data_IF_279246569827
#
_entry.id   IF_279246569827
#
_cell.length_a   1.000
_cell.length_b   1.000
_cell.length_c   1.000
_cell.angle_alpha   90.00
_cell.angle_beta   90.00
_cell.angle_gamma   90.00
#
_symmetry.space_group_name_H-M   'P 1'
#
loop_
_entity.id
_entity.type
_entity.pdbx_description
1 polymer ?
#
# COMPACT_ATOMS: atom_id res chain seq x y z
N UNK A 1 7.37 -4.95 12.68
CA UNK A 1 6.04 -4.68 11.07
C UNK A 1 6.17 -5.69 10.09
N UNK A 2 5.27 -5.78 9.84
CA UNK A 2 4.86 -6.55 8.30
C UNK A 2 4.82 -5.62 7.39
N UNK A 3 5.60 -6.08 6.11
CA UNK A 3 5.99 -5.39 5.16
C UNK A 3 5.02 -4.46 4.96
N UNK A 4 3.30 -5.30 4.67
CA UNK A 4 1.88 -4.13 4.15
C UNK A 4 1.73 -3.16 5.20
N UNK A 5 2.24 -3.23 6.87
CA UNK A 5 1.98 -1.90 7.56
C UNK A 5 3.34 -0.89 6.70
N UNK A 6 4.59 -1.39 6.57
CA UNK A 6 5.49 -0.26 6.18
C UNK A 6 4.96 0.24 5.04
N UNK A 7 4.87 -0.18 3.97
CA UNK A 7 4.19 0.14 2.80
C UNK A 7 2.66 1.00 2.87
N UNK A 8 2.49 0.61 3.72
CA UNK A 8 1.56 1.82 3.94
C UNK A 8 1.41 2.61 4.81
N UNK A 9 2.50 3.06 6.04
CA UNK A 9 3.53 4.32 6.31
C UNK A 9 4.28 4.76 5.40
N UNK A 10 4.79 4.25 4.64
CA UNK A 10 5.76 5.24 3.80
C UNK A 10 4.51 6.12 2.44
N UNK A 11 3.57 5.27 1.99
CA UNK A 11 2.64 5.74 1.43
C UNK A 11 2.06 7.07 1.96
N UNK A 12 1.47 7.01 3.85
CA UNK A 12 1.32 8.35 4.50
C UNK A 12 2.39 9.35 4.44
N UNK A 13 3.83 9.13 4.79
CA UNK A 13 4.93 9.47 4.79
C UNK A 13 5.00 10.41 3.44
N UNK A 14 5.18 9.39 2.80
CA UNK A 14 5.87 9.80 0.96
C UNK A 14 4.75 10.30 0.26
N UNK A 15 3.19 10.16 0.01
CA UNK A 15 2.50 10.27 -0.40
C UNK A 15 2.23 9.77 -2.01
N UNK A 16 2.90 8.60 -2.06
CA UNK A 16 3.28 7.67 -3.05
C UNK A 16 4.16 6.53 -2.49
N UNK A 17 3.42 5.35 -3.31
CA UNK A 17 4.34 4.12 -3.20
C UNK A 17 4.13 3.37 -4.34
N UNK A 18 4.80 3.10 -5.09
CA UNK A 18 4.66 2.09 -6.18
C UNK A 18 4.92 0.30 -5.09
N UNK A 19 3.72 -0.65 -6.29
CA UNK A 19 3.93 -2.05 -5.93
C UNK A 19 4.21 -2.81 -7.24
N UNK A 20 5.45 -3.11 -7.96
CA UNK A 20 6.17 -3.39 -8.81
C UNK A 20 5.13 -4.72 -9.08
N UNK A 21 4.81 -4.45 -10.81
CA UNK A 21 3.64 -5.28 -11.57
C UNK A 21 1.99 -5.28 -11.27
N UNK A 22 1.69 -4.29 -10.06
CA UNK A 22 0.55 -4.18 -9.79
C UNK A 22 0.22 -2.72 -9.95
N UNK A 23 0.97 -1.71 -9.66
CA UNK A 23 0.30 -0.25 -9.84
C UNK A 23 0.82 0.68 -8.91
N UNK A 24 0.54 2.05 -8.84
CA UNK A 24 1.38 2.50 -8.11
C UNK A 24 -0.22 3.89 -7.54
N UNK A 25 0.21 4.07 -5.84
CA UNK A 25 -0.95 4.98 -5.20
C UNK A 25 -0.42 6.23 -4.77
N UNK A 26 -1.01 6.69 -4.76
CA UNK A 26 -0.96 8.32 -4.49
C UNK A 26 -2.26 8.96 -3.58
N UNK A 27 -1.65 9.54 -2.75
CA UNK A 27 -2.71 10.74 -1.91
C UNK A 27 -2.48 12.24 -2.15
N UNK A 28 -3.69 12.42 -2.79
CA UNK A 28 -3.31 14.14 -3.44
C UNK A 28 -2.58 15.07 -2.00
N UNK A 29 -1.78 16.33 -2.42
CA UNK A 29 -1.44 16.85 -1.91
C UNK A 29 -2.17 18.02 -0.78
N UNK A 30 -3.40 18.28 -1.60
CA UNK A 30 -4.45 18.80 -0.96
C UNK A 30 -5.50 18.12 0.56
N UNK A 31 -4.90 16.71 0.57
CA UNK A 31 -5.38 15.93 1.49
C UNK A 31 -4.45 16.17 2.58
N UNK A 32 -5.40 16.85 4.28
CA UNK A 32 -4.39 16.59 5.16
C UNK A 32 -4.76 15.39 5.72
N UNK A 33 -3.54 14.93 6.24
CA UNK A 33 -3.31 13.61 6.81
C UNK A 33 -3.96 14.09 7.84
N UNK A 34 -4.70 13.29 8.85
CA UNK A 34 -4.78 13.39 10.29
C UNK A 34 -3.40 12.78 11.31
N UNK A 35 -3.35 13.61 12.21
CA UNK A 35 -2.10 13.32 12.87
C UNK A 35 -2.30 11.78 13.72
N UNK A 36 -1.70 11.70 14.17
CA UNK A 36 -0.95 10.53 15.11
C UNK A 36 -1.42 11.01 16.38
N UNK A 37 -2.91 10.55 16.77
CA UNK A 37 -3.87 10.99 18.13
C UNK A 37 -5.65 11.46 18.13
N UNK A 38 -5.92 11.62 16.56
CA UNK A 38 -7.34 12.02 16.50
C UNK A 38 -8.16 10.77 16.51
N UNK A 39 -8.82 10.35 17.72
CA UNK A 39 -9.59 8.93 17.39
C UNK A 39 -11.07 9.14 16.27
N UNK A 40 -11.03 10.09 15.58
CA UNK A 40 -12.04 9.90 14.28
C UNK A 40 -11.28 10.30 13.14
N UNK A 41 -10.27 9.34 12.62
CA UNK A 41 -9.66 9.07 11.29
C UNK A 41 -10.09 8.92 10.30
N UNK A 42 -11.27 9.16 9.17
CA UNK A 42 -11.57 8.68 7.92
C UNK A 42 -10.88 9.71 7.22
N UNK A 43 -9.95 9.33 5.80
CA UNK A 43 -9.66 10.17 4.79
C UNK A 43 -10.88 10.85 4.10
N UNK A 44 -10.72 12.08 3.44
CA UNK A 44 -12.03 11.78 3.01
C UNK A 44 -12.22 11.27 1.64
N UNK A 45 -13.37 10.78 1.05
CA UNK A 45 -13.77 9.92 -0.49
C UNK A 45 -12.54 10.11 -1.32
N UNK A 46 -11.72 9.22 -2.02
CA UNK A 46 -10.79 9.57 -2.97
C UNK A 46 -9.98 10.26 -2.83
N UNK A 47 -9.36 10.32 -1.48
CA UNK A 47 -8.17 10.88 -0.92
C UNK A 47 -6.76 10.00 -1.74
N UNK A 48 -6.67 8.64 -1.49
CA UNK A 48 -6.16 7.70 -1.97
C UNK A 48 -6.66 7.15 -3.37
N UNK A 49 -5.94 7.90 -4.36
CA UNK A 49 -6.28 7.00 -5.97
C UNK A 49 -5.28 6.62 -6.08
N UNK A 50 -5.36 4.85 -6.97
CA UNK A 50 -4.54 3.76 -7.32
C UNK A 50 -4.71 3.74 -9.04
N UNK A 51 -3.34 3.56 -9.33
CA UNK A 51 -3.35 3.50 -10.69
C UNK A 51 -2.93 2.13 -11.35
N UNK A 52 -3.80 1.52 -11.94
CA UNK A 52 -2.97 -0.21 -12.10
C UNK A 52 -1.90 0.17 -13.35
N UNK A 53 -0.88 -0.43 -13.07
CA UNK A 53 0.21 -0.40 -14.62
C UNK A 53 0.67 -1.70 -14.22
N UNK A 54 0.65 -2.88 -15.00
CA UNK A 54 1.59 -4.20 -15.01
C UNK A 54 3.30 -4.28 -15.07
N UNK A 55 3.37 -2.95 -15.62
CA UNK A 55 4.71 -2.36 -15.86
C UNK A 55 5.21 -1.57 -14.76
N UNK A 56 4.60 -1.15 -13.56
CA UNK A 56 4.69 -0.56 -12.06
C UNK A 56 6.06 -0.98 -11.97
N UNK A 57 7.52 -0.24 -11.61
CA UNK A 57 8.50 -0.44 -11.37
C UNK A 57 8.80 -0.83 -9.91
N UNK A 58 9.77 -1.03 -9.46
CA UNK A 58 9.58 -1.86 -8.03
C UNK A 58 10.33 -0.34 -7.40
N UNK A 59 9.71 -0.07 -5.73
CA UNK A 59 10.15 0.86 -5.30
C UNK A 59 11.23 1.19 -4.73
N UNK A 60 12.34 1.71 -5.13
CA UNK A 60 13.17 2.01 -4.09
C UNK A 60 13.21 2.34 -2.86
N UNK A 61 13.27 3.48 -3.23
CA UNK A 61 12.28 4.37 -1.79
C UNK A 61 11.91 3.89 -0.44
N UNK A 62 11.04 2.63 -0.84
CA UNK A 62 10.11 1.95 -0.28
C UNK A 62 11.15 0.58 -0.12
N UNK A 63 12.33 0.28 -0.75
CA UNK A 63 13.12 -1.09 0.15
C UNK A 63 14.16 0.04 0.96
N UNK A 64 14.49 1.02 0.83
CA UNK A 64 15.07 1.74 1.75
C UNK A 64 14.62 2.26 3.24
N UNK A 65 13.51 2.41 2.92
CA UNK A 65 12.38 2.57 4.46
C UNK A 65 12.35 1.42 4.64
N UNK A 66 12.02 -0.10 4.40
CA UNK A 66 12.24 -1.15 4.71
C UNK A 66 13.04 -1.50 5.71
N UNK A 67 14.62 -0.98 5.07
CA UNK A 67 15.61 -1.69 5.85
C UNK A 67 16.17 -0.88 6.62
N UNK A 68 15.29 0.79 6.91
CA UNK A 68 15.64 1.74 8.02
C UNK A 68 14.47 1.07 8.91
N UNK A 69 13.53 1.00 8.76
CA UNK A 69 12.46 0.72 9.55
C UNK A 69 13.13 -0.58 10.68
N UNK A 70 13.13 -1.86 9.71
CA UNK A 70 13.25 -2.61 10.03
C UNK A 70 14.90 -3.74 10.18
N UNK A 71 15.89 -2.89 9.98
CA UNK A 71 17.14 -3.49 10.40
C UNK A 71 17.73 -4.04 9.80
N UNK A 72 17.12 -5.06 8.60
CA UNK A 72 17.67 -5.32 7.47
C UNK A 72 18.54 -4.89 6.48
N UNK A 73 19.33 -6.34 6.18
CA UNK A 73 20.06 -5.69 5.04
C UNK A 73 19.21 -5.57 3.58
N UNK A 74 19.62 -4.60 2.58
CA UNK A 74 19.18 -4.29 1.48
C UNK A 74 18.23 -5.68 1.12
N UNK A 75 19.33 -6.78 0.51
CA UNK A 75 18.78 -7.85 0.00
C UNK A 75 17.66 -8.77 0.65
N UNK A 76 17.53 -8.63 1.95
CA UNK A 76 16.17 -9.33 3.00
C UNK A 76 15.23 -8.19 2.86
N UNK A 77 15.18 -7.15 2.63
CA UNK A 77 14.32 -6.03 2.34
C UNK A 77 13.69 -6.31 0.97
N UNK A 78 14.34 -6.24 0.21
CA UNK A 78 13.93 -6.51 -1.07
C UNK A 78 13.17 -7.84 -1.42
N UNK A 79 13.26 -8.72 -0.71
CA UNK A 79 13.25 -10.36 -0.79
C UNK A 79 11.71 -9.89 -0.02
N UNK A 80 11.59 -9.60 0.76
CA UNK A 80 10.12 -9.48 2.14
C UNK A 80 9.37 -8.33 0.92
N UNK A 81 9.78 -7.28 0.29
CA UNK A 81 8.66 -7.02 -0.45
C UNK A 81 8.33 -7.55 -1.72
N UNK A 82 9.04 -8.14 -2.61
CA UNK A 82 9.01 -9.26 -3.53
C UNK A 82 7.69 -10.26 -3.00
N UNK A 83 7.96 -10.93 -2.18
CA UNK A 83 7.29 -11.84 -1.93
C UNK A 83 6.11 -11.43 -1.12
N UNK A 84 5.64 -10.24 -1.02
CA UNK A 84 4.27 -9.32 -0.76
C UNK A 84 3.68 -9.22 -2.32
N UNK A 85 4.87 -8.62 -3.14
CA UNK A 85 3.86 -8.38 -4.23
C UNK A 85 3.69 -9.92 -5.00
N UNK A 86 4.13 -10.68 -4.34
CA UNK A 86 3.92 -11.91 -5.35
C UNK A 86 2.76 -12.79 -4.87
N UNK A 87 2.51 -12.22 -3.55
CA UNK A 87 1.12 -12.91 -2.81
C UNK A 87 0.05 -11.92 -2.98
N UNK A 88 -0.07 -10.41 -3.27
CA UNK A 88 -0.89 -9.85 -3.76
C UNK A 88 -1.38 -10.57 -5.39
N UNK A 89 -0.30 -10.59 -6.83
CA UNK A 89 -0.87 -11.17 -7.58
C UNK A 89 -1.53 -12.50 -7.65
N UNK A 90 -1.34 -13.07 -6.47
CA UNK A 90 -1.95 -14.44 -6.28
C UNK A 90 -3.37 -14.14 -6.29
N UNK A 91 -3.46 -13.43 -5.20
CA UNK A 91 -5.02 -13.30 -4.31
C UNK A 91 -5.62 -12.67 -5.56
N UNK A 92 -5.31 -11.23 -6.23
CA UNK A 92 -5.67 -11.13 -7.47
C UNK A 92 -6.09 -11.90 -8.68
N UNK A 93 -5.22 -12.51 -8.64
CA UNK A 93 -5.18 -13.57 -10.29
C UNK A 93 -6.21 -14.61 -9.61
N UNK A 94 -7.08 -14.74 -8.52
CA UNK A 94 -7.76 -16.16 -7.96
C UNK A 94 -9.01 -15.24 -8.17
N UNK A 95 -9.40 -13.66 -8.08
CA UNK A 95 -10.11 -13.10 -8.35
C UNK A 95 -10.36 -13.09 -6.44
N UNK A 96 -9.77 -13.05 -5.55
CA UNK A 96 -9.99 -12.84 -4.03
C UNK A 96 -9.39 -11.07 -3.99
N UNK A 97 -10.67 -10.84 -3.39
CA UNK A 97 -10.32 -9.01 -2.99
C UNK A 97 -8.92 -9.58 -1.64
N UNK A 98 -7.97 -8.36 -1.70
CA UNK A 98 -6.69 -7.98 -0.73
C UNK A 98 -7.38 -7.10 -0.17
N UNK A 99 -7.56 -7.28 1.19
CA UNK A 99 -7.83 -6.03 2.13
C UNK A 99 -6.30 -5.98 2.81
N UNK A 100 -6.23 -4.35 2.40
CA UNK A 100 -4.69 -3.69 3.05
C UNK A 100 -5.23 -2.56 3.81
N UNK A 101 -4.70 -2.94 5.13
CA UNK A 101 -5.22 -2.68 6.82
C UNK A 101 -4.77 -1.21 6.86
N UNK A 102 -5.42 -0.34 7.14
CA UNK A 102 -5.27 1.12 6.70
C UNK A 102 -5.34 1.81 5.78
N UNK A 103 -5.27 1.77 4.05
CA UNK A 103 -5.93 1.81 2.86
C UNK A 103 -7.08 1.26 2.67
N UNK A 104 -7.27 0.10 2.32
CA UNK A 104 -8.99 -0.10 1.60
C UNK A 104 -8.80 -1.83 1.04
N UNK A 105 -9.50 -2.28 -0.04
CA UNK A 105 -9.00 -2.96 -0.56
C UNK A 105 -9.08 -2.96 -2.34
N UNK A 106 -7.96 -3.85 -2.65
CA UNK A 106 -7.18 -4.20 -3.77
C UNK A 106 -8.23 -5.33 -4.50
N UNK A 107 -9.12 -5.23 -5.53
CA UNK A 107 -9.81 -6.17 -6.28
C UNK A 107 -9.56 -6.73 -7.74
N UNK A 108 -9.52 -7.43 -8.90
CA UNK A 108 -9.43 -7.56 -10.01
C UNK A 108 -11.14 -7.60 -10.45
N UNK A 109 -11.27 -6.67 -11.25
CA UNK A 109 -12.56 -6.34 -12.33
C UNK A 109 -12.42 -7.64 -13.31
N UNK A 110 -13.67 -7.33 -13.70
CA UNK A 110 -14.69 -8.31 -14.70
C UNK A 110 -13.73 -8.32 -16.06
N UNK A 111 -13.26 -6.79 -16.06
CA UNK A 111 -11.96 -6.58 -17.20
C UNK A 111 -10.68 -7.08 -17.30
N UNK A 112 -10.24 -7.77 -16.37
CA UNK A 112 -8.88 -7.63 -15.54
C UNK A 112 -8.43 -6.77 -15.54
N UNK A 113 -8.60 -5.88 -14.62
CA UNK A 113 -7.89 -4.82 -13.93
C UNK A 113 -7.93 -5.05 -12.50
N UNK A 114 -6.85 -4.21 -12.27
CA UNK A 114 -6.94 -3.93 -10.40
C UNK A 114 -7.71 -2.55 -10.20
N UNK A 115 -8.49 -2.64 -9.45
CA UNK A 115 -9.54 -1.72 -8.62
C UNK A 115 -8.93 -1.67 -7.32
N UNK A 116 -9.00 0.08 -6.56
CA UNK A 116 -9.21 0.08 -5.37
C UNK A 116 -10.11 0.49 -4.96
N UNK A 117 -10.48 -0.19 -3.79
CA UNK A 117 -11.86 0.59 -2.90
C UNK A 117 -11.37 1.20 -1.71
N UNK A 118 -11.14 2.42 -1.37
CA UNK A 118 -10.38 3.03 0.00
C UNK A 118 -11.35 2.57 0.71
N UNK A 119 -10.85 2.10 2.06
CA UNK A 119 -11.31 2.00 3.29
C UNK A 119 -12.03 3.23 4.32
N UNK A 120 -13.34 2.99 4.65
CA UNK A 120 -13.03 4.02 5.32
C UNK A 120 -12.73 4.29 7.18
N UNK A 121 -11.81 3.15 7.63
CA UNK A 121 -11.39 3.05 8.71
C UNK A 121 -9.84 3.39 8.27
N UNK A 122 -9.10 3.65 9.33
CA UNK A 122 -7.62 3.83 9.18
C UNK A 122 -7.47 3.32 10.28
N UNK A 123 -6.97 2.30 10.61
CA UNK A 123 -6.81 1.14 11.51
C UNK A 123 -5.66 1.34 12.46
N UNK A 124 -6.05 2.12 13.46
CA UNK A 124 -5.46 2.72 14.51
C UNK A 124 -5.21 1.53 15.66
N UNK A 125 -4.56 0.15 15.25
CA UNK A 125 -4.16 -0.77 16.53
C UNK A 125 -2.58 -1.41 16.11
N UNK A 126 -2.14 -0.57 16.82
CA UNK A 126 -0.90 -0.98 17.66
C UNK A 126 -1.21 -1.59 18.80
N UNK A 127 -1.22 -3.03 19.41
CA UNK A 127 -0.95 -3.16 20.72
C UNK A 127 0.31 -4.28 20.50
#
# INVERSE_FOLDING_TARGET
MKVEQLLVHYLYKNKTVNIQDIGSFNISPDVILPSEGDKDTSLPEGAIQFTYDKKTPADEGLVDYIVEQSGKIRPLAASDLESYTILTRQFLNIGKPLPIEGLGILQKNQQGNVDFIQGNNITSRTE
#
